data_IF_013737162610
#
_entry.id   IF_013737162610
#
_cell.length_a   1.000
_cell.length_b   1.000
_cell.length_c   1.000
_cell.angle_alpha   90.00
_cell.angle_beta   90.00
_cell.angle_gamma   90.00
#
_symmetry.space_group_name_H-M   'P 1'
#
loop_
_entity.id
_entity.type
_entity.pdbx_description
1 polymer ?
#
# COMPACT_ATOMS: atom_id res chain seq x y z
N UNK A 1 -23.56 -19.76 10.70
CA UNK A 1 -23.65 -20.60 9.25
C UNK A 1 -23.69 -20.12 7.82
N UNK A 2 -25.12 -19.39 7.90
CA UNK A 2 -25.23 -18.83 6.73
C UNK A 2 -24.32 -17.82 6.10
N UNK A 3 -23.73 -16.58 7.13
CA UNK A 3 -22.84 -15.79 6.53
C UNK A 3 -21.00 -16.49 6.14
N UNK A 4 -20.84 -17.59 7.11
CA UNK A 4 -19.64 -18.32 6.43
C UNK A 4 -19.44 -18.85 5.12
N UNK A 5 -20.50 -19.64 5.06
CA UNK A 5 -20.87 -20.48 3.50
C UNK A 5 -20.62 -19.19 2.44
N UNK A 6 -21.72 -18.20 2.55
CA UNK A 6 -21.80 -16.84 1.71
C UNK A 6 -20.55 -16.25 1.55
N UNK A 7 -19.70 -16.12 2.23
CA UNK A 7 -18.00 -15.36 1.96
C UNK A 7 -17.61 -16.92 1.77
N UNK A 8 -17.87 -17.65 1.40
CA UNK A 8 -16.90 -18.82 0.98
C UNK A 8 -15.61 -19.68 2.19
N UNK A 9 -16.12 -19.02 3.19
CA UNK A 9 -15.23 -19.63 3.70
C UNK A 9 -15.08 -20.79 4.94
N UNK A 10 -14.18 -21.80 4.78
CA UNK A 10 -14.34 -22.84 5.43
C UNK A 10 -14.17 -22.80 6.96
N UNK A 11 -15.32 -24.08 7.77
CA UNK A 11 -15.48 -23.65 8.90
C UNK A 11 -14.31 -24.40 9.85
N UNK A 12 -13.40 -25.05 9.19
CA UNK A 12 -12.39 -25.45 9.92
C UNK A 12 -11.08 -24.72 9.75
N UNK A 13 -11.26 -23.96 8.69
CA UNK A 13 -10.22 -22.41 8.84
C UNK A 13 -10.71 -21.87 9.94
N UNK A 14 -11.97 -21.35 10.32
CA UNK A 14 -12.27 -20.19 11.26
C UNK A 14 -12.52 -20.66 12.55
N UNK A 15 -12.54 -22.12 12.55
CA UNK A 15 -12.20 -22.46 14.37
C UNK A 15 -10.82 -22.94 14.80
N UNK A 16 -10.11 -23.19 13.79
CA UNK A 16 -8.56 -22.76 13.72
C UNK A 16 -8.06 -21.31 14.40
N UNK A 17 -8.93 -20.19 13.69
CA UNK A 17 -8.35 -19.27 13.61
C UNK A 17 -9.00 -18.61 15.56
N UNK A 18 -10.15 -19.13 15.60
CA UNK A 18 -10.96 -19.43 16.83
C UNK A 18 -9.72 -19.73 17.85
N UNK A 19 -9.04 -20.47 17.54
CA UNK A 19 -8.26 -21.59 18.62
C UNK A 19 -7.22 -20.46 18.84
N UNK A 20 -6.52 -19.88 17.85
CA UNK A 20 -5.73 -19.28 18.25
C UNK A 20 -5.43 -18.57 18.62
N UNK A 21 -7.23 -17.58 18.67
CA UNK A 21 -6.88 -16.64 20.02
C UNK A 21 -7.50 -17.01 21.02
N UNK A 22 -7.24 -18.14 21.10
CA UNK A 22 -8.00 -18.87 23.01
C UNK A 22 -6.94 -19.75 23.33
N UNK A 23 -6.31 -20.24 22.42
CA UNK A 23 -4.71 -20.55 22.74
C UNK A 23 -3.18 -19.63 23.06
N UNK A 24 -3.19 -18.38 22.14
CA UNK A 24 -2.20 -17.74 21.80
C UNK A 24 -1.63 -18.02 21.16
N UNK A 25 -0.95 -17.02 20.36
CA UNK A 25 0.04 -17.46 19.41
C UNK A 25 1.24 -18.19 19.74
N UNK A 26 2.27 -18.89 19.72
CA UNK A 26 3.08 -19.40 19.93
C UNK A 26 4.08 -18.23 19.32
N UNK A 27 4.67 -17.66 20.29
CA UNK A 27 6.06 -16.68 20.30
C UNK A 27 7.21 -17.66 19.02
N UNK A 28 7.17 -16.70 18.04
CA UNK A 28 8.45 -17.48 17.50
C UNK A 28 10.23 -17.07 18.36
N UNK A 29 10.35 -18.67 18.56
CA UNK A 29 11.58 -18.84 19.33
C UNK A 29 13.28 -17.85 18.42
N UNK A 30 13.27 -16.69 18.58
CA UNK A 30 14.12 -16.42 17.71
C UNK A 30 15.53 -16.82 18.22
N UNK A 31 16.17 -17.41 16.79
CA UNK A 31 17.75 -17.57 17.32
C UNK A 31 18.48 -16.81 17.63
N UNK A 32 19.26 -15.92 16.63
CA UNK A 32 20.04 -14.68 16.67
C UNK A 32 20.18 -14.08 15.42
N UNK A 33 20.32 -12.63 15.67
CA UNK A 33 20.17 -11.83 14.28
C UNK A 33 20.64 -12.22 13.14
N UNK A 34 20.15 -11.74 11.95
CA UNK A 34 21.13 -11.85 10.74
C UNK A 34 22.11 -10.73 10.79
N UNK A 35 23.39 -11.30 10.23
CA UNK A 35 24.43 -10.47 10.06
C UNK A 35 25.19 -10.52 8.85
N UNK A 36 25.62 -9.25 8.57
CA UNK A 36 26.52 -9.59 7.09
C UNK A 36 27.29 -11.00 6.56
N UNK A 37 27.31 -11.83 5.60
CA UNK A 37 27.67 -12.73 5.58
C UNK A 37 26.45 -13.96 6.07
N UNK A 38 25.70 -13.53 6.96
CA UNK A 38 24.87 -14.73 7.94
C UNK A 38 23.57 -14.19 7.82
N UNK A 39 22.44 -14.76 7.24
CA UNK A 39 21.23 -14.22 6.40
C UNK A 39 21.31 -12.56 5.59
N UNK A 40 22.35 -11.54 5.76
CA UNK A 40 22.19 -10.30 4.78
C UNK A 40 23.52 -9.89 3.68
N UNK A 41 22.85 -10.29 2.59
CA UNK A 41 23.80 -9.86 1.43
C UNK A 41 24.26 -8.42 1.30
N UNK A 42 25.70 -8.35 1.35
CA UNK A 42 26.22 -6.99 1.28
C UNK A 42 27.03 -6.77 -0.09
N UNK A 43 27.07 -5.34 -0.60
CA UNK A 43 27.66 -5.45 -2.09
C UNK A 43 28.66 -4.11 -2.09
N UNK A 44 29.92 -4.05 -2.41
CA UNK A 44 30.37 -2.81 -3.07
C UNK A 44 29.71 -2.37 -3.88
N UNK A 45 29.94 -1.05 -4.14
CA UNK A 45 29.69 -0.54 -5.14
C UNK A 45 30.00 -0.62 -6.79
N UNK A 46 30.91 -1.31 -6.99
CA UNK A 46 31.63 -2.10 -8.00
C UNK A 46 30.34 -3.20 -8.37
N UNK A 47 29.92 -4.36 -7.64
CA UNK A 47 29.07 -5.17 -7.44
C UNK A 47 27.62 -4.96 -7.56
N UNK A 48 27.24 -3.59 -7.30
CA UNK A 48 26.08 -2.87 -7.39
C UNK A 48 26.07 -2.53 -8.85
N UNK A 49 27.06 -2.04 -9.61
CA UNK A 49 26.99 -1.55 -10.83
C UNK A 49 26.92 -2.68 -12.11
N UNK A 50 27.48 -3.57 -11.25
CA UNK A 50 27.46 -5.00 -12.38
C UNK A 50 26.49 -5.69 -12.47
N UNK A 51 25.22 -5.73 -11.08
CA UNK A 51 24.13 -6.39 -11.39
C UNK A 51 22.93 -5.32 -11.79
N UNK A 52 23.18 -3.82 -11.74
CA UNK A 52 22.71 -2.70 -12.62
C UNK A 52 22.44 -3.14 -13.85
N UNK A 53 23.91 -3.32 -14.73
CA UNK A 53 23.64 -3.36 -15.81
C UNK A 53 23.10 -4.61 -16.77
N UNK A 54 23.55 -5.72 -15.66
CA UNK A 54 23.12 -6.94 -16.40
C UNK A 54 20.97 -7.00 -15.93
N UNK A 55 20.76 -6.20 -15.47
CA UNK A 55 19.13 -5.90 -14.74
C UNK A 55 18.99 -5.23 -16.14
N UNK A 56 19.22 -3.85 -16.63
CA UNK A 56 19.32 -3.10 -17.11
C UNK A 56 19.36 -3.63 -19.19
N UNK A 57 20.75 -4.45 -19.48
CA UNK A 57 20.60 -5.39 -20.33
C UNK A 57 19.70 -6.67 -20.66
N UNK A 58 19.00 -7.01 -19.75
CA UNK A 58 18.12 -8.46 -19.67
C UNK A 58 16.89 -8.82 -19.71
N UNK A 59 16.98 -7.41 -18.46
CA UNK A 59 15.04 -7.09 -17.85
C UNK A 59 14.05 -7.39 -19.06
N UNK A 60 13.92 -6.43 -20.45
CA UNK A 60 13.27 -6.69 -21.50
C UNK A 60 12.80 -8.08 -22.00
N UNK A 61 13.75 -8.81 -21.28
CA UNK A 61 13.46 -10.46 -22.20
C UNK A 61 12.60 -11.45 -21.19
N UNK A 62 12.07 -10.45 -19.75
CA UNK A 62 11.41 -11.11 -18.82
C UNK A 62 10.02 -10.15 -19.06
N UNK A 63 9.00 -11.03 -18.50
CA UNK A 63 7.53 -10.61 -18.27
C UNK A 63 7.89 -10.11 -16.43
N UNK A 64 8.40 -8.63 -16.40
CA UNK A 64 8.30 -8.19 -15.24
C UNK A 64 7.07 -7.23 -14.76
N UNK A 65 6.79 -7.86 -13.37
CA UNK A 65 5.44 -6.91 -12.89
C UNK A 65 5.65 -6.65 -11.82
N UNK A 66 4.84 -5.37 -11.35
CA UNK A 66 4.89 -4.90 -10.09
C UNK A 66 3.84 -4.88 -9.38
N UNK A 67 4.09 -5.76 -8.06
CA UNK A 67 2.71 -6.07 -7.49
C UNK A 67 2.20 -5.21 -6.10
N UNK A 68 1.62 -4.38 -6.35
CA UNK A 68 0.98 -3.33 -5.42
C UNK A 68 -0.02 -3.74 -4.11
N UNK A 69 0.25 -4.32 -2.80
CA UNK A 69 -0.83 -4.00 -2.14
C UNK A 69 -2.12 -2.99 -1.44
N UNK A 70 -2.72 -2.98 -2.02
CA UNK A 70 -3.57 -1.54 -2.33
C UNK A 70 -4.82 -1.37 -1.22
N UNK A 71 -5.68 -2.61 -1.27
CA UNK A 71 -6.75 -3.47 -0.61
C UNK A 71 -7.17 -2.29 0.85
N UNK A 72 -6.09 -1.86 1.53
CA UNK A 72 -6.24 -1.18 2.94
C UNK A 72 -6.99 0.30 3.01
N UNK A 73 -7.77 0.57 3.44
CA UNK A 73 -8.42 1.74 3.88
C UNK A 73 -7.35 2.77 4.79
N UNK A 74 -6.95 3.75 4.61
CA UNK A 74 -6.08 4.65 5.32
C UNK A 74 -6.82 4.96 6.57
N UNK A 75 -7.62 4.21 7.20
CA UNK A 75 -7.99 4.40 9.17
C UNK A 75 -7.24 4.43 9.63
N UNK A 76 -6.08 3.47 9.53
CA UNK A 76 -4.81 3.27 10.62
C UNK A 76 -3.85 4.65 10.41
N UNK A 77 -3.64 4.64 9.11
CA UNK A 77 -3.22 6.00 9.05
C UNK A 77 -3.34 7.28 9.37
N UNK A 78 -4.33 7.68 10.14
CA UNK A 78 -5.07 8.21 10.87
C UNK A 78 -5.70 8.34 12.04
N UNK A 79 -5.15 7.16 12.75
CA UNK A 79 -5.32 6.69 14.24
C UNK A 79 -5.49 7.21 14.93
N UNK A 80 -4.29 8.33 15.18
CA UNK A 80 -3.76 9.59 15.87
C UNK A 80 -4.90 10.05 15.95
N UNK A 81 -5.16 10.84 14.86
CA UNK A 81 -6.13 12.17 14.20
C UNK A 81 -7.42 11.67 14.98
N UNK A 82 -8.23 10.72 14.35
CA UNK A 82 -9.69 9.96 15.10
C UNK A 82 -9.26 10.33 16.52
N UNK A 83 -8.50 9.53 17.28
CA UNK A 83 -8.12 9.87 18.78
C UNK A 83 -8.43 11.45 18.87
N UNK A 84 -7.77 12.32 17.74
CA UNK A 84 -7.77 13.59 18.76
C UNK A 84 -8.84 14.10 18.06
N UNK A 85 -9.96 13.75 17.03
CA UNK A 85 -10.98 14.12 16.87
C UNK A 85 -12.01 14.19 17.70
N UNK A 86 -11.96 12.90 18.30
CA UNK A 86 -12.81 12.34 19.10
C UNK A 86 -12.94 12.97 20.54
N UNK A 87 -11.36 13.49 20.92
CA UNK A 87 -11.11 14.12 21.93
C UNK A 87 -11.18 15.88 21.73
N UNK A 88 -12.06 16.15 20.60
CA UNK A 88 -11.81 17.90 19.99
C UNK A 88 -10.53 18.70 20.00
N UNK A 89 -9.61 17.93 19.60
CA UNK A 89 -8.26 18.45 19.58
C UNK A 89 -6.71 17.23 19.78
N UNK A 90 -5.72 17.62 19.85
CA UNK A 90 -4.84 16.54 20.29
C UNK A 90 -4.92 17.50 21.54
N UNK A 91 -3.43 16.30 22.15
CA UNK A 91 -3.47 16.56 23.88
C UNK A 91 -2.96 17.85 24.47
N UNK A 92 -2.51 18.55 23.87
CA UNK A 92 -2.12 20.07 24.07
C UNK A 92 -2.27 21.09 22.81
N UNK A 93 -2.24 22.13 23.96
CA UNK A 93 -2.66 23.69 22.81
C UNK A 93 -0.92 23.30 21.98
N UNK A 94 0.22 22.96 22.50
CA UNK A 94 1.71 23.50 21.56
C UNK A 94 1.42 22.23 20.37
N UNK A 95 0.60 20.81 20.79
CA UNK A 95 0.61 19.72 19.70
C UNK A 95 -0.61 20.43 18.66
N UNK A 96 -1.64 21.19 18.69
CA UNK A 96 -2.35 21.60 17.97
C UNK A 96 -1.74 22.80 17.14
N UNK A 97 -0.64 23.65 17.59
CA UNK A 97 -0.23 24.31 17.29
C UNK A 97 1.10 23.95 15.96
N UNK A 98 1.79 22.99 16.58
CA UNK A 98 2.64 22.44 15.55
C UNK A 98 1.87 21.97 14.43
N UNK A 99 0.61 21.17 14.79
CA UNK A 99 0.08 20.10 13.68
C UNK A 99 -0.49 21.21 12.78
N UNK A 100 -0.87 22.66 13.12
CA UNK A 100 -1.44 23.58 11.99
C UNK A 100 -0.60 24.42 11.32
N UNK A 101 1.04 24.42 11.83
CA UNK A 101 2.46 24.23 10.91
C UNK A 101 2.42 23.24 10.22
N UNK A 102 2.63 22.44 10.56
CA UNK A 102 2.60 21.23 9.71
C UNK A 102 1.83 21.09 8.39
N UNK A 103 0.43 21.34 8.70
CA UNK A 103 -0.55 21.06 7.93
C UNK A 103 -0.40 21.85 6.61
N UNK A 104 0.95 22.71 6.62
CA UNK A 104 1.03 23.76 5.36
C UNK A 104 2.07 22.78 4.31
N UNK A 105 2.40 21.62 4.77
CA UNK A 105 2.99 20.76 4.33
C UNK A 105 3.02 19.93 3.55
N UNK A 106 1.67 19.39 4.24
CA UNK A 106 0.81 18.23 3.94
C UNK A 106 0.29 18.50 1.79
N UNK A 107 0.11 17.09 1.20
CA UNK A 107 0.19 17.73 -0.32
C UNK A 107 -1.18 18.07 -0.42
N UNK A 108 -2.24 17.85 0.55
CA UNK A 108 -4.01 18.05 -0.16
C UNK A 108 -3.82 19.33 1.39
N UNK A 109 -3.21 20.16 1.43
CA UNK A 109 -3.27 21.43 2.20
C UNK A 109 -4.00 22.38 1.46
N UNK A 110 -3.71 22.33 0.03
CA UNK A 110 -4.61 23.44 -0.63
C UNK A 110 -5.56 22.82 -0.92
N UNK A 111 -6.16 21.64 -0.91
CA UNK A 111 -7.36 21.58 -1.15
C UNK A 111 -8.50 22.05 0.07
N UNK A 112 -7.77 21.94 1.58
CA UNK A 112 -8.20 22.61 2.53
C UNK A 112 -8.43 23.68 2.76
N UNK A 113 -7.43 24.54 2.15
CA UNK A 113 -7.06 26.15 2.03
C UNK A 113 -8.51 26.94 0.85
N UNK A 114 -8.96 25.94 -0.27
CA UNK A 114 -9.23 26.35 -1.24
C UNK A 114 -11.22 26.08 -0.69
N UNK A 115 -11.62 25.46 0.23
CA UNK A 115 -12.78 25.19 0.69
C UNK A 115 -12.76 26.30 1.61
N UNK A 116 -14.02 27.06 1.66
CA UNK A 116 -14.28 28.15 2.25
C UNK A 116 -14.67 27.86 3.72
N UNK A 117 -15.20 26.38 3.79
CA UNK A 117 -16.04 26.01 4.97
C UNK A 117 -14.91 26.04 6.01
N UNK A 118 -13.91 24.47 5.02
CA UNK A 118 -12.75 24.54 6.23
C UNK A 118 -11.31 25.32 6.48
N UNK A 119 -11.20 26.58 5.18
CA UNK A 119 -10.17 27.42 5.64
C UNK A 119 -10.53 28.26 6.92
N UNK A 120 -11.91 28.57 7.35
CA UNK A 120 -12.53 29.02 8.46
C UNK A 120 -11.82 28.37 9.75
N UNK A 121 -11.55 27.11 9.49
CA UNK A 121 -11.24 25.95 11.27
C UNK A 121 -9.72 26.49 10.93
N UNK A 122 -8.91 26.72 10.15
CA UNK A 122 -7.32 27.29 10.03
C UNK A 122 -7.61 28.36 10.61
N UNK A 123 -7.99 29.21 10.41
CA UNK A 123 -8.50 30.68 10.59
C UNK A 123 -8.90 30.88 12.26
N UNK A 124 -9.98 30.00 12.43
CA UNK A 124 -10.11 29.86 13.92
C UNK A 124 -9.27 28.89 14.62
N UNK A 125 -8.40 28.21 14.30
CA UNK A 125 -7.28 27.18 15.09
C UNK A 125 -8.40 26.14 15.59
N UNK A 126 -9.49 25.84 15.08
CA UNK A 126 -10.67 24.81 15.40
C UNK A 126 -10.14 23.95 15.05
N UNK A 127 -9.57 23.12 15.61
CA UNK A 127 -8.67 21.35 15.35
C UNK A 127 -9.96 20.22 14.77
N UNK A 128 -10.83 20.14 15.86
CA UNK A 128 -12.03 19.47 15.92
C UNK A 128 -12.59 19.24 14.59
N UNK A 129 -13.09 20.40 13.88
CA UNK A 129 -13.75 20.62 12.87
C UNK A 129 -12.84 20.47 11.35
N UNK A 130 -11.27 20.68 11.49
CA UNK A 130 -10.81 20.52 10.75
C UNK A 130 -10.44 19.12 10.40
N UNK A 131 -10.33 18.23 11.88
CA UNK A 131 -10.04 16.73 11.22
C UNK A 131 -11.59 15.92 11.09
N UNK A 132 -12.66 16.54 11.77
CA UNK A 132 -13.96 15.81 10.93
C UNK A 132 -13.89 16.11 9.04
N UNK A 133 -13.32 17.58 8.98
CA UNK A 133 -13.32 17.93 7.42
C UNK A 133 -12.71 16.97 6.97
N UNK A 134 -10.72 16.49 7.67
CA UNK A 134 -10.43 15.96 6.72
C UNK A 134 -10.59 14.50 6.79
N UNK A 135 -11.14 14.08 7.66
CA UNK A 135 -11.16 12.49 8.04
C UNK A 135 -12.58 11.78 7.26
N UNK A 136 -13.85 12.81 7.17
CA UNK A 136 -15.01 12.17 7.14
C UNK A 136 -15.71 12.42 5.88
N UNK A 137 -16.49 11.98 6.09
CA UNK A 137 -17.67 12.50 4.76
C UNK A 137 -17.89 13.77 4.69
N UNK A 138 -17.90 14.42 5.89
CA UNK A 138 -18.17 15.52 5.82
C UNK A 138 -17.04 16.63 5.01
N UNK A 139 -16.13 16.26 4.77
CA UNK A 139 -15.21 16.87 3.92
C UNK A 139 -14.55 16.18 2.91
N UNK A 140 -13.05 15.77 3.16
CA UNK A 140 -12.22 15.11 2.28
C UNK A 140 -11.89 13.68 1.84
N UNK A 141 -12.75 13.08 3.79
CA UNK A 141 -13.23 11.77 3.62
C UNK A 141 -11.63 10.48 3.69
N UNK A 142 -10.87 11.38 3.79
CA UNK A 142 -9.47 10.31 4.08
C UNK A 142 -9.70 9.27 5.00
N UNK A 143 -10.62 9.20 5.66
CA UNK A 143 -10.31 8.16 6.89
C UNK A 143 -10.94 7.03 6.66
N UNK A 144 -12.22 7.03 5.38
CA UNK A 144 -12.37 6.00 4.78
C UNK A 144 -11.46 5.71 3.44
N UNK A 145 -11.40 6.41 2.33
CA UNK A 145 -10.72 6.43 1.25
C UNK A 145 -9.32 4.97 1.50
N UNK A 146 -8.97 4.55 0.33
CA UNK A 146 -7.85 3.36 0.68
C UNK A 146 -6.61 4.69 0.18
N UNK A 147 -5.80 3.88 0.94
CA UNK A 147 -4.41 4.59 0.81
C UNK A 147 -3.70 4.93 -0.71
N UNK A 148 -4.03 4.37 -1.68
CA UNK A 148 -4.36 4.60 -2.54
C UNK A 148 -4.56 5.33 -3.45
N UNK A 149 -5.70 6.35 -2.89
CA UNK A 149 -6.34 7.81 -3.21
C UNK A 149 -5.42 8.99 -2.92
N UNK A 150 -4.94 8.48 -1.89
CA UNK A 150 -4.82 9.46 -0.54
C UNK A 150 -3.29 10.72 -1.91
N UNK A 151 -3.73 12.04 -1.77
CA UNK A 151 -2.52 12.64 -1.67
C UNK A 151 -0.90 12.60 -1.18
N UNK A 152 -0.17 12.19 -1.37
CA UNK A 152 1.13 11.76 -0.73
C UNK A 152 2.62 12.19 -0.95
N UNK A 153 2.58 13.39 -1.88
CA UNK A 153 3.20 14.19 -2.04
C UNK A 153 2.46 15.36 -3.28
N UNK A 154 3.69 16.76 -3.40
CA UNK A 154 3.16 17.58 -3.86
C UNK A 154 4.63 18.20 -4.64
N UNK A 155 4.57 18.63 -5.73
CA UNK A 155 5.73 19.41 -6.39
C UNK A 155 5.12 20.29 -6.99
N UNK A 156 6.16 21.21 -7.23
CA UNK A 156 5.83 22.35 -8.19
C UNK A 156 4.85 22.86 -9.13
N UNK A 157 4.34 23.76 -9.50
CA UNK A 157 2.61 24.07 -10.44
C UNK A 157 1.72 23.48 -9.78
N UNK A 158 1.83 23.20 -8.45
CA UNK A 158 0.67 22.70 -8.00
C UNK A 158 0.49 21.31 -7.98
N UNK A 159 1.04 20.09 -8.85
CA UNK A 159 1.11 18.95 -8.99
C UNK A 159 1.09 18.32 -7.57
N UNK A 160 -0.64 17.20 -7.53
CA UNK A 160 -0.59 16.55 -6.08
C UNK A 160 -0.11 15.03 -7.01
N UNK A 161 0.21 14.45 -6.14
CA UNK A 161 0.10 13.05 -6.59
C UNK A 161 -0.21 12.12 -5.75
N UNK A 162 -1.48 10.97 -5.73
CA UNK A 162 -1.84 10.06 -5.32
C UNK A 162 -0.74 9.06 -5.41
N UNK A 163 -0.97 7.88 -4.09
CA UNK A 163 0.26 6.78 -4.01
C UNK A 163 -0.35 6.25 -5.28
N UNK A 164 -1.05 5.81 -5.72
CA UNK A 164 -1.11 5.20 -6.84
C UNK A 164 -0.72 5.58 -7.93
N UNK A 165 -0.17 7.16 -8.29
CA UNK A 165 0.35 7.76 -9.16
C UNK A 165 1.15 7.71 -9.25
N UNK A 166 2.43 7.88 -7.63
CA UNK A 166 3.47 7.67 -7.33
C UNK A 166 4.32 6.18 -7.99
N UNK A 167 3.07 4.84 -7.52
CA UNK A 167 3.36 3.50 -7.98
C UNK A 167 3.43 3.59 -9.58
N UNK A 168 3.21 4.30 -10.15
CA UNK A 168 2.90 4.08 -11.66
C UNK A 168 4.02 4.81 -12.27
N UNK A 169 4.38 5.46 -11.83
CA UNK A 169 5.77 7.02 -12.06
C UNK A 169 7.09 6.07 -11.68
N UNK A 170 6.85 5.35 -10.14
CA UNK A 170 8.56 4.80 -10.45
C UNK A 170 8.45 3.47 -11.11
N UNK A 171 7.07 2.81 -11.56
CA UNK A 171 7.50 1.58 -12.19
C UNK A 171 7.75 1.66 -13.30
N UNK A 172 7.79 2.35 -14.06
CA UNK A 172 8.27 3.07 -15.31
C UNK A 172 9.54 3.58 -15.36
N UNK A 173 10.32 3.19 -14.27
CA UNK A 173 11.82 3.44 -14.24
C UNK A 173 12.50 1.98 -13.78
N UNK A 174 11.54 0.80 -13.76
CA UNK A 174 12.32 -0.60 -13.44
C UNK A 174 12.00 -1.50 -13.65
N UNK A 175 10.18 -1.65 -14.16
CA UNK A 175 9.48 -2.52 -14.70
C UNK A 175 9.12 -2.47 -15.96
N UNK A 176 10.03 -2.13 -17.18
CA UNK A 176 9.92 -2.09 -18.47
C UNK A 176 10.85 -3.71 -19.37
N UNK A 177 9.27 -4.42 -19.38
CA UNK A 177 9.18 -5.22 -20.50
C UNK A 177 9.69 -4.70 -22.04
N UNK A 178 9.87 -5.88 -23.06
CA UNK A 178 9.98 -5.51 -24.26
C UNK A 178 8.74 -4.95 -24.77
N UNK A 179 9.13 -3.58 -25.94
CA UNK A 179 8.52 -2.63 -26.16
C UNK A 179 7.68 -1.25 -25.54
N UNK A 180 8.71 -1.38 -24.39
CA UNK A 180 8.08 -0.13 -23.08
C UNK A 180 6.98 -0.78 -22.38
N UNK A 181 6.88 -1.67 -22.13
CA UNK A 181 5.37 -2.38 -21.39
C UNK A 181 5.62 -2.80 -19.74
N UNK A 182 4.70 -1.64 -19.01
CA UNK A 182 4.66 -1.99 -17.33
C UNK A 182 3.58 -2.69 -17.01
N UNK A 183 3.79 -3.94 -16.47
CA UNK A 183 3.25 -4.70 -15.66
C UNK A 183 3.16 -4.06 -14.48
N UNK A 184 1.42 -3.83 -14.20
CA UNK A 184 1.54 -3.87 -12.67
C UNK A 184 0.04 -4.16 -12.33
N UNK A 185 0.19 -4.77 -11.18
CA UNK A 185 -1.31 -5.55 -10.64
C UNK A 185 -0.85 -4.99 -9.06
N UNK A 186 -2.27 -4.45 -9.14
CA UNK A 186 -2.73 -3.87 -7.53
C UNK A 186 -4.03 -4.72 -6.62
N UNK A 187 -4.11 -4.97 -6.03
CA UNK A 187 -5.08 -5.90 -5.09
C UNK A 187 -5.52 -4.39 -4.17
N UNK A 188 -7.19 -4.81 -4.37
CA UNK A 188 -7.83 -3.83 -3.98
C UNK A 188 -9.00 -4.08 -2.95
N UNK A 189 -10.11 -3.52 -2.32
CA UNK A 189 -11.14 -3.54 -1.75
C UNK A 189 -12.27 -3.32 -2.83
N UNK A 190 -13.38 -4.69 -2.63
CA UNK A 190 -14.02 -4.63 -3.43
C UNK A 190 -15.32 -3.26 -3.29
N UNK A 191 -15.22 -2.75 -2.23
CA UNK A 191 -16.03 -1.55 -1.94
C UNK A 191 -15.30 -0.28 -2.83
N UNK A 192 -13.72 -0.35 -2.69
CA UNK A 192 -13.38 0.64 -3.47
C UNK A 192 -13.02 0.67 -4.66
N UNK A 193 -13.14 -0.25 -5.44
CA UNK A 193 -13.27 -1.00 -6.89
C UNK A 193 -13.11 0.11 -8.02
N UNK A 194 -14.42 0.57 -7.84
CA UNK A 194 -14.69 1.48 -8.81
C UNK A 194 -14.25 2.96 -8.72
N UNK A 195 -14.02 3.55 -7.59
CA UNK A 195 -13.54 4.45 -7.12
C UNK A 195 -11.42 4.35 -7.59
N UNK A 196 -10.82 3.10 -7.32
CA UNK A 196 -9.54 2.85 -7.94
C UNK A 196 -9.98 2.68 -9.46
N UNK A 197 -10.26 2.02 -10.20
CA UNK A 197 -10.60 1.81 -11.39
C UNK A 197 -10.91 3.33 -12.05
N UNK A 198 -11.53 4.20 -12.05
CA UNK A 198 -11.65 5.23 -12.20
C UNK A 198 -10.37 6.37 -12.32
N UNK A 199 -9.35 6.31 -10.86
CA UNK A 199 -9.06 6.78 -10.40
C UNK A 199 -7.82 6.28 -12.18
N UNK A 200 -7.35 5.24 -11.86
CA UNK A 200 -6.19 4.21 -12.61
C UNK A 200 -6.79 4.97 -14.81
N UNK A 201 -7.84 4.61 -14.50
CA UNK A 201 -8.40 5.62 -16.06
C UNK A 201 -8.22 6.65 -16.12
N UNK A 202 -8.47 7.75 -15.19
CA UNK A 202 -8.02 9.34 -15.14
C UNK A 202 -7.00 9.36 -15.19
N UNK A 203 -5.76 8.64 -14.86
CA UNK A 203 -4.16 8.95 -14.62
C UNK A 203 -3.42 8.07 -15.87
N UNK A 204 -3.72 6.98 -16.46
CA UNK A 204 -2.91 6.15 -17.11
C UNK A 204 -2.37 6.85 -18.26
N UNK A 205 -3.03 7.91 -19.22
CA UNK A 205 -2.40 8.29 -20.30
C UNK A 205 -1.53 9.67 -19.71
N UNK A 206 -1.70 10.15 -19.17
CA UNK A 206 -1.36 11.29 -18.21
C UNK A 206 0.57 10.39 -18.40
N UNK A 207 0.61 9.62 -17.46
CA UNK A 207 1.78 9.10 -17.05
C UNK A 207 2.28 7.72 -18.28
N UNK A 208 1.68 7.62 -18.86
CA UNK A 208 2.34 6.80 -20.19
C UNK A 208 3.02 7.86 -21.31
N UNK A 209 2.09 8.77 -21.42
CA UNK A 209 2.96 10.39 -22.10
C UNK A 209 4.63 10.44 -21.79
N UNK A 210 4.16 10.32 -20.11
CA UNK A 210 5.05 11.35 -19.24
C UNK A 210 6.25 10.44 -19.27
N UNK A 211 6.32 9.42 -19.19
CA UNK A 211 7.24 8.62 -18.99
C UNK A 211 7.39 7.31 -20.15
N UNK A 212 7.27 8.03 -21.67
CA UNK A 212 6.92 7.42 -22.58
C UNK A 212 7.05 5.75 -22.18
N UNK A 213 5.96 5.29 -22.03
CA UNK A 213 5.73 3.33 -21.43
C UNK A 213 4.41 3.24 -22.05
N UNK A 214 3.76 2.32 -21.85
CA UNK A 214 2.30 1.34 -22.12
C UNK A 214 2.10 0.59 -20.40
N UNK A 215 1.14 1.15 -19.97
CA UNK A 215 1.04 0.41 -18.90
C UNK A 215 -0.41 -0.60 -19.07
N UNK A 216 0.12 -1.77 -18.44
CA UNK A 216 -0.84 -3.17 -18.75
C UNK A 216 -1.15 -3.19 -16.85
N UNK A 217 -2.17 -2.64 -16.43
CA UNK A 217 -2.67 -2.61 -15.23
C UNK A 217 -4.19 -3.38 -15.32
N UNK A 218 -3.49 -4.45 -13.91
CA UNK A 218 -4.79 -5.37 -13.77
C UNK A 218 -5.12 -5.15 -12.09
N UNK A 219 -6.33 -5.50 -11.71
CA UNK A 219 -6.56 -5.38 -10.35
C UNK A 219 -7.35 -6.75 -9.75
N UNK A 220 -6.75 -7.29 -8.62
CA UNK A 220 -7.94 -8.51 -8.03
C UNK A 220 -8.37 -7.86 -7.13
N UNK A 221 -9.49 -8.36 -6.59
CA UNK A 221 -10.20 -7.89 -5.42
C UNK A 221 -10.06 -8.93 -4.22
N UNK A 222 -9.16 -8.68 -3.04
CA UNK A 222 -8.60 -9.68 -1.62
C UNK A 222 -10.15 -10.42 -1.63
N UNK A 223 -9.53 -11.65 -1.64
CA UNK A 223 -11.10 -12.45 -1.20
C UNK A 223 -11.37 -12.60 -0.08
N UNK A 224 -12.66 -12.18 0.30
CA UNK A 224 -13.57 -12.70 1.31
C UNK A 224 -13.20 -13.73 2.45
N UNK A 225 -12.89 -14.84 1.35
CA UNK A 225 -12.55 -16.65 1.72
C UNK A 225 -11.22 -16.47 2.66
N UNK A 226 -10.61 -15.34 2.82
CA UNK A 226 -9.28 -15.03 4.13
C UNK A 226 -9.87 -14.23 5.31
N UNK A 227 -10.82 -13.88 5.11
CA UNK A 227 -11.49 -12.86 6.38
C UNK A 227 -11.17 -14.50 7.34
N UNK A 228 -10.67 -13.18 8.62
CA UNK A 228 -10.68 -13.78 9.82
C UNK A 228 -11.88 -13.47 10.90
N UNK A 229 -12.49 -14.58 11.79
CA UNK A 229 -13.61 -13.47 12.25
C UNK A 229 -12.80 -12.14 13.31
N UNK A 230 -13.37 -11.43 13.82
CA UNK A 230 -13.36 -10.33 14.87
C UNK A 230 -13.62 -11.18 16.10
N UNK A 231 -12.88 -10.69 16.79
CA UNK A 231 -12.79 -11.17 18.50
C UNK A 231 -12.87 -9.80 19.38
N UNK A 232 -13.66 -9.78 20.43
CA UNK A 232 -13.65 -8.63 21.76
C UNK A 232 -11.97 -8.77 22.28
N UNK A 233 -11.60 -8.22 23.42
CA UNK A 233 -10.80 -8.09 24.36
C UNK A 233 -11.12 -9.43 24.81
N UNK A 234 -12.23 -10.27 25.33
CA UNK A 234 -12.04 -11.91 25.89
C UNK A 234 -11.77 -13.43 24.92
N UNK A 235 -11.63 -12.61 23.49
CA UNK A 235 -11.42 -13.60 22.26
C UNK A 235 -12.22 -13.86 21.63
N UNK A 236 -13.57 -13.64 21.96
CA UNK A 236 -15.19 -14.04 22.03
C UNK A 236 -15.37 -13.42 20.48
N UNK A 237 -15.98 -14.01 19.43
CA UNK A 237 -16.47 -13.65 17.96
C UNK A 237 -17.80 -12.33 18.07
N UNK A 238 -16.82 -11.09 17.74
CA UNK A 238 -17.89 -9.89 17.93
C UNK A 238 -19.32 -10.24 16.84
N UNK A 239 -20.29 -9.81 16.67
CA UNK A 239 -21.66 -9.81 16.05
C UNK A 239 -22.06 -8.29 15.77
N UNK A 240 -22.64 -7.96 14.84
CA UNK A 240 -23.37 -7.13 14.64
C UNK A 240 -24.66 -6.92 15.31
N UNK A 241 -25.66 -5.96 15.45
CA UNK A 241 -26.88 -5.94 15.74
C UNK A 241 -27.72 -6.93 15.55
N UNK A 242 -28.02 -7.87 14.38
CA UNK A 242 -28.78 -8.43 13.69
C UNK A 242 -27.76 -10.00 14.19
N UNK A 243 -26.71 -9.64 14.97
CA UNK A 243 -26.42 -11.32 15.72
C UNK A 243 -25.70 -11.99 14.78
N UNK A 244 -25.22 -11.46 13.74
CA UNK A 244 -24.14 -12.09 12.65
C UNK A 244 -22.36 -11.41 13.12
N UNK A 245 -21.88 -12.70 12.73
CA UNK A 245 -20.37 -12.62 13.07
C UNK A 245 -20.08 -11.38 12.11
N UNK A 246 -19.07 -10.69 12.70
CA UNK A 246 -18.35 -9.99 12.25
C UNK A 246 -16.87 -10.48 11.72
N UNK A 247 -16.05 -9.45 10.22
CA UNK A 247 -15.40 -10.60 9.87
C UNK A 247 -14.27 -8.90 9.62
N UNK A 248 -12.88 -9.48 10.26
CA UNK A 248 -11.94 -8.36 9.06
C UNK A 248 -10.61 -9.14 8.19
N UNK A 249 -10.33 -8.41 7.12
CA UNK A 249 -9.58 -9.30 6.41
C UNK A 249 -8.12 -9.70 6.67
N UNK A 250 -8.01 -11.19 6.47
CA UNK A 250 -6.94 -12.16 6.93
C UNK A 250 -5.69 -11.57 6.30
N UNK A 251 -4.64 -10.89 7.01
CA UNK A 251 -3.17 -10.30 5.89
C UNK A 251 -2.36 -11.13 5.19
N UNK A 252 -2.16 -12.66 6.00
CA UNK A 252 -1.12 -13.33 4.93
C UNK A 252 -1.64 -14.03 3.71
N UNK A 253 -2.78 -15.08 3.94
CA UNK A 253 -2.92 -16.03 3.29
C UNK A 253 -3.35 -15.40 1.79
N UNK A 254 -3.63 -14.54 1.53
CA UNK A 254 -4.81 -13.93 0.21
C UNK A 254 -3.17 -13.51 -0.62
N UNK A 255 -2.00 -12.94 0.08
CA UNK A 255 -1.14 -12.85 -0.90
C UNK A 255 -0.38 -13.82 -1.81
N UNK A 256 -0.30 -14.74 -0.92
CA UNK A 256 0.77 -16.35 -1.36
C UNK A 256 -0.48 -16.62 -3.08
N UNK A 257 -1.88 -16.29 -2.49
CA UNK A 257 -2.64 -16.61 -3.65
C UNK A 257 -2.88 -15.83 -5.14
N UNK A 258 -2.98 -14.60 -4.38
CA UNK A 258 -2.81 -13.65 -5.47
C UNK A 258 -1.67 -13.90 -6.02
N UNK A 259 -0.20 -13.82 -5.80
CA UNK A 259 0.87 -14.46 -6.44
C UNK A 259 0.95 -15.49 -7.29
N UNK A 260 -0.01 -16.73 -6.75
CA UNK A 260 0.35 -18.02 -7.75
C UNK A 260 -0.48 -17.67 -9.38
N UNK A 261 -1.81 -16.93 -9.26
CA UNK A 261 -2.48 -16.45 -10.38
C UNK A 261 -1.81 -15.51 -11.27
N UNK A 262 -0.31 -14.70 -11.02
CA UNK A 262 0.15 -13.82 -11.90
C UNK A 262 1.26 -14.74 -12.60
N UNK A 263 1.04 -14.28 -13.80
CA UNK A 263 1.92 -14.61 -15.21
C UNK A 263 3.04 -13.68 -15.03
N UNK A 264 4.13 -14.00 -14.70
CA UNK A 264 5.43 -12.84 -14.59
C UNK A 264 6.58 -13.85 -14.34
N UNK A 265 7.75 -13.68 -14.55
CA UNK A 265 9.10 -13.86 -14.30
C UNK A 265 9.51 -13.78 -13.16
N UNK A 266 9.34 -12.22 -13.16
CA UNK A 266 9.55 -11.61 -12.45
C UNK A 266 8.98 -10.62 -11.05
N UNK A 267 8.67 -10.72 -10.26
CA UNK A 267 7.71 -9.94 -9.43
C UNK A 267 8.09 -8.80 -8.51
N UNK A 268 7.95 -7.29 -8.43
CA UNK A 268 8.62 -6.24 -7.44
C UNK A 268 7.20 -6.52 -6.71
N UNK A 269 7.07 -6.87 -5.35
CA UNK A 269 6.35 -6.71 -4.22
C UNK A 269 6.69 -4.94 -3.53
N UNK A 270 5.33 -4.56 -3.09
CA UNK A 270 6.04 -2.81 -2.44
C UNK A 270 4.53 -2.48 -2.08
N UNK A 271 4.36 -2.27 -0.85
CA UNK A 271 3.02 -1.54 -0.06
C UNK A 271 2.79 -0.30 -0.65
N UNK A 272 1.54 0.19 -0.81
CA UNK A 272 1.04 1.24 -1.62
C UNK A 272 1.23 2.35 -1.06
N UNK A 273 1.87 2.89 0.09
CA UNK A 273 1.97 3.72 0.96
C UNK A 273 3.89 3.98 1.25
N UNK A 274 4.71 2.84 0.86
CA UNK A 274 6.50 2.72 0.77
C UNK A 274 6.19 3.47 -0.28
N UNK A 275 6.05 4.66 -0.82
CA UNK A 275 6.54 5.73 -2.36
C UNK A 275 6.90 6.88 -1.90
N UNK A 276 8.11 7.25 -2.17
CA UNK A 276 9.40 8.28 -2.10
C UNK A 276 8.80 9.95 -3.56
N UNK A 277 9.32 10.78 -3.03
CA UNK A 277 9.28 11.76 -4.19
C UNK A 277 10.30 11.57 -5.28
N UNK A 278 10.57 11.70 -6.84
CA UNK A 278 10.77 11.90 -7.69
C UNK A 278 12.29 11.94 -7.18
N UNK A 279 12.69 12.72 -6.26
CA UNK A 279 13.87 13.16 -5.99
C UNK A 279 14.94 11.96 -5.43
N UNK A 280 13.81 11.67 -4.46
CA UNK A 280 14.18 10.71 -3.67
C UNK A 280 14.19 9.18 -4.02
N UNK A 281 13.44 9.00 -5.15
CA UNK A 281 13.33 7.77 -5.95
C UNK A 281 14.73 7.88 -7.14
N UNK A 282 14.88 8.77 -7.46
CA UNK A 282 16.44 9.27 -8.26
C UNK A 282 17.79 7.85 -7.31
N UNK A 283 17.22 8.16 -5.70
CA UNK A 283 18.56 7.63 -5.03
C UNK A 283 18.66 6.31 -4.49
N UNK A 284 16.80 5.94 -4.37
CA UNK A 284 16.71 4.27 -4.59
C UNK A 284 16.68 3.53 -5.47
N UNK A 285 16.52 4.14 -7.23
CA UNK A 285 16.37 3.43 -8.33
C UNK A 285 17.42 2.30 -8.41
N UNK A 286 19.39 2.90 -8.28
CA UNK A 286 19.88 1.40 -8.71
C UNK A 286 19.65 0.79 -7.45
N UNK A 287 19.76 0.75 -6.68
CA UNK A 287 19.13 -0.58 -5.40
C UNK A 287 18.01 -1.43 -6.23
N UNK A 288 16.89 -0.73 -6.65
CA UNK A 288 15.72 -1.43 -6.94
C UNK A 288 16.25 -2.30 -7.91
N UNK A 289 17.26 -1.11 -9.23
CA UNK A 289 17.63 -2.80 -10.99
C UNK A 289 18.51 -3.53 -10.10
N UNK A 290 19.58 -3.37 -9.08
CA UNK A 290 20.50 -3.94 -8.64
C UNK A 290 19.88 -5.40 -7.85
N UNK A 291 18.62 -5.20 -7.04
CA UNK A 291 17.85 -6.67 -6.57
C UNK A 291 17.26 -7.24 -7.94
N UNK A 292 16.57 -6.31 -8.91
CA UNK A 292 16.49 -7.15 -10.35
C UNK A 292 17.45 -7.82 -10.67
N UNK A 293 18.70 -7.53 -10.83
CA UNK A 293 20.02 -7.98 -11.65
C UNK A 293 20.22 -9.28 -10.53
N UNK A 294 19.69 -9.14 -9.25
CA UNK A 294 20.94 -10.38 -8.39
C UNK A 294 19.66 -11.42 -8.49
N UNK A 295 18.33 -11.48 -9.06
CA UNK A 295 17.10 -11.94 -8.77
C UNK A 295 17.64 -12.71 -10.29
N UNK A 296 17.75 -11.98 -11.65
CA UNK A 296 18.41 -12.33 -12.26
C UNK A 296 19.38 -13.44 -12.23
N UNK A 297 20.35 -12.93 -11.65
CA UNK A 297 21.79 -13.91 -11.91
C UNK A 297 21.45 -15.13 -10.92
N UNK A 298 20.61 -15.26 -9.98
CA UNK A 298 19.85 -16.07 -8.99
C UNK A 298 18.89 -17.35 -9.85
N UNK A 299 18.28 -16.46 -10.71
CA UNK A 299 17.57 -17.21 -11.40
C UNK A 299 18.62 -18.07 -12.80
N UNK A 300 19.60 -17.81 -12.90
CA UNK A 300 20.14 -18.17 -14.24
C UNK A 300 21.10 -19.39 -13.45
N UNK A 301 21.32 -19.11 -12.33
CA UNK A 301 22.44 -20.34 -11.63
C UNK A 301 21.52 -21.56 -11.21
N UNK A 302 20.20 -21.36 -10.86
CA UNK A 302 19.45 -22.24 -10.28
C UNK A 302 19.04 -22.93 -11.91
N UNK A 303 18.55 -22.06 -12.74
CA UNK A 303 18.34 -22.67 -14.31
C UNK A 303 19.84 -23.71 -15.10
N UNK A 304 21.01 -23.29 -14.42
CA UNK A 304 21.81 -23.78 -15.07
C UNK A 304 22.18 -25.34 -14.75
N UNK A 305 21.52 -25.69 -13.35
CA UNK A 305 21.72 -26.65 -12.88
C UNK A 305 20.27 -28.12 -12.86
N UNK A 306 19.31 -27.15 -13.49
CA UNK A 306 18.28 -27.88 -13.77
C UNK A 306 18.21 -28.53 -15.02
#
# INVERSE_FOLDING_TARGET
MKKIKSLGLDLNIIEKQLALYRHGSTFLKLKRPCNVKDGILSFKPAQIKKLVSLYEKESEKYKLLKFVPASGAASRMFAGWFSALDAGGFSSPAINKSFLLDLKKYPFYDLIKQNKRASKFIAQKNIGDLLDYILTEQGLNFGWMPKALIPFHRYPAAEIRTALEEHLFEAAQYVRSAGDLCHLHFTISQEHKNNITKKIKAVKPRYEKLCRVKYEIMSSVQSPSTNMPAVDENNMPLRDAAGNLIFRPGGHGALLKNLQNLDADFIFIKNIDNVVPENNLKKILPYKKMLGGLALQIQREIFAIL
#
